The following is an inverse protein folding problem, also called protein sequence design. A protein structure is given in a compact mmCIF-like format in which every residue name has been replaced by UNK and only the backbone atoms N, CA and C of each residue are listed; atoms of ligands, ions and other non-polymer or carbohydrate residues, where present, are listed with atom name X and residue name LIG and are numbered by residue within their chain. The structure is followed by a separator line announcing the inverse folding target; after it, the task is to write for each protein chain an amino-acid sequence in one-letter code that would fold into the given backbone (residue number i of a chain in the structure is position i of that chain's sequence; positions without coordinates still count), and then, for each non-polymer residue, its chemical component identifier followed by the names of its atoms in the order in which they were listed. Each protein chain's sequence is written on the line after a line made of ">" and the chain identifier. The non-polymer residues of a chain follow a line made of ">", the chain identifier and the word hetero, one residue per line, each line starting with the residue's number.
data_IF_465867285597
#
_entry.id   IF_465867285597
#
_cell.length_a   1.000
_cell.length_b   1.000
_cell.length_c   1.000
_cell.angle_alpha   90.00
_cell.angle_beta   90.00
_cell.angle_gamma   90.00
#
_symmetry.space_group_name_H-M   'P 1'
#
loop_
_entity.id
_entity.type
_entity.pdbx_description
1 polymer ?
#
# COMPACT_ATOMS: atom_id res chain seq x y z
N UNK A 1 -5.78 -10.65 9.75
CA UNK A 1 -4.67 -12.24 9.00
C UNK A 1 -4.49 -11.62 7.33
N UNK A 2 -5.85 -10.96 6.08
CA UNK A 2 -5.65 -10.91 5.23
C UNK A 2 -3.60 -10.27 4.77
N UNK A 3 -3.48 -9.56 5.45
CA UNK A 3 -1.83 -8.66 5.46
C UNK A 3 -1.13 -9.71 5.92
N UNK A 4 -0.98 -10.41 7.32
CA UNK A 4 -0.44 -10.86 8.05
C UNK A 4 -0.45 -12.38 7.65
N UNK A 5 -1.18 -12.81 7.36
CA UNK A 5 -1.04 -14.18 6.91
C UNK A 5 -1.15 -14.87 5.08
N UNK A 6 -2.46 -14.01 4.61
CA UNK A 6 -2.79 -14.76 3.44
C UNK A 6 -1.81 -14.21 2.26
N UNK A 7 -1.21 -12.54 2.73
CA UNK A 7 -0.13 -12.49 1.64
C UNK A 7 1.16 -12.68 2.13
N UNK A 8 1.57 -13.22 3.13
CA UNK A 8 2.76 -13.62 3.84
C UNK A 8 2.68 -15.26 3.16
N UNK A 9 2.05 -15.90 3.14
CA UNK A 9 2.54 -17.52 2.47
C UNK A 9 3.44 -17.65 0.89
N UNK A 10 2.40 -16.85 0.32
CA UNK A 10 2.98 -16.81 -1.13
C UNK A 10 4.44 -16.03 -0.79
N UNK A 11 4.88 -14.88 0.15
CA UNK A 11 6.31 -14.56 -0.27
C UNK A 11 7.26 -14.99 -0.74
N UNK A 12 7.29 -16.61 -0.08
CA UNK A 12 8.88 -17.08 -0.28
C UNK A 12 8.82 -17.27 -2.00
N UNK A 13 7.91 -18.29 -2.77
CA UNK A 13 7.79 -19.03 -3.80
C UNK A 13 7.98 -17.50 -4.64
N UNK A 14 6.82 -16.27 -4.46
CA UNK A 14 7.63 -15.15 -5.29
C UNK A 14 8.50 -14.45 -4.80
N UNK A 15 9.37 -14.77 -4.39
CA UNK A 15 10.60 -14.38 -4.16
C UNK A 15 11.81 -14.72 -5.37
N UNK A 16 11.38 -15.99 -5.70
CA UNK A 16 12.71 -17.14 -6.19
C UNK A 16 11.52 -17.20 -7.87
N UNK A 17 10.41 -16.90 -8.13
CA UNK A 17 9.71 -17.22 -9.32
C UNK A 17 8.87 -16.21 -9.53
N UNK A 18 8.39 -15.61 -10.85
CA UNK A 18 7.51 -15.08 -11.32
C UNK A 18 6.41 -16.33 -11.13
N UNK A 19 5.24 -16.28 -10.74
CA UNK A 19 4.28 -17.04 -10.56
C UNK A 19 3.42 -16.99 -12.44
N UNK A 20 3.04 -17.47 -12.72
CA UNK A 20 1.28 -17.44 -13.77
C UNK A 20 0.77 -16.62 -12.94
N UNK A 21 -0.02 -15.32 -14.32
CA UNK A 21 -0.88 -14.77 -13.85
C UNK A 21 -1.91 -15.15 -14.19
N UNK A 22 -2.52 -16.45 -14.10
CA UNK A 22 -3.86 -17.10 -13.81
C UNK A 22 -3.84 -17.54 -12.51
N UNK A 23 -2.95 -17.99 -12.00
CA UNK A 23 -2.45 -18.91 -10.70
C UNK A 23 -2.56 -17.11 -9.10
N UNK A 24 -1.74 -15.88 -9.69
CA UNK A 24 -2.27 -14.66 -9.22
C UNK A 24 -3.73 -14.49 -9.45
N UNK A 25 -4.49 -14.44 -10.19
CA UNK A 25 -5.86 -13.91 -10.22
C UNK A 25 -6.61 -14.88 -9.72
N UNK A 26 -6.28 -16.27 -9.02
CA UNK A 26 -7.00 -17.18 -8.41
C UNK A 26 -6.85 -16.89 -6.82
N UNK A 27 -5.34 -16.61 -6.50
CA UNK A 27 -5.42 -16.08 -5.40
C UNK A 27 -5.91 -15.04 -5.27
N UNK A 28 -5.85 -13.74 -5.91
CA UNK A 28 -6.35 -12.79 -5.17
C UNK A 28 -8.15 -12.75 -5.36
N UNK A 29 -8.88 -13.52 -6.01
CA UNK A 29 -9.94 -14.13 -6.43
C UNK A 29 -10.31 -14.18 -4.62
N UNK A 30 -9.41 -15.69 -4.31
CA UNK A 30 -10.01 -15.97 -3.48
C UNK A 30 -9.98 -15.43 -2.21
N UNK A 31 -8.60 -14.26 -1.91
CA UNK A 31 -8.68 -13.47 -0.80
C UNK A 31 -9.56 -12.47 -0.74
N UNK A 32 -9.79 -12.15 -2.06
CA UNK A 32 -11.16 -11.34 -2.65
C UNK A 32 -12.69 -11.79 -1.60
N UNK A 33 -12.86 -12.92 -2.39
CA UNK A 33 -13.76 -13.69 -1.54
C UNK A 33 -13.77 -14.34 0.20
N UNK A 34 -12.77 -14.05 0.45
CA UNK A 34 -12.52 -14.21 1.64
C UNK A 34 -12.98 -12.75 2.40
N UNK A 35 -12.05 -11.69 1.59
CA UNK A 35 -12.41 -10.19 2.25
C UNK A 35 -14.12 -9.78 2.10
N UNK A 36 -14.83 -10.13 0.92
CA UNK A 36 -16.49 -9.52 0.90
C UNK A 36 -17.34 -11.01 1.58
N UNK A 37 -17.26 -12.30 1.68
CA UNK A 37 -17.49 -13.55 2.17
C UNK A 37 -18.38 -13.13 3.56
N UNK A 38 -19.56 -13.64 4.03
CA UNK A 38 -19.71 -13.93 4.90
C UNK A 38 -19.13 -15.54 5.57
N UNK A 39 -18.56 -15.85 6.81
CA UNK A 39 -18.57 -17.00 6.64
C UNK A 39 -19.09 -18.57 7.21
N UNK A 40 -20.37 -18.07 6.52
CA UNK A 40 -20.99 -19.54 6.09
C UNK A 40 -21.18 -19.67 5.03
N UNK A 41 -20.93 -21.65 5.08
CA UNK A 41 -20.47 -21.70 3.78
C UNK A 41 -21.30 -22.05 2.24
N UNK A 42 -22.28 -21.36 2.33
CA UNK A 42 -23.11 -21.10 1.09
C UNK A 42 -23.95 -19.97 0.43
N UNK A 43 -22.79 -18.79 1.21
CA UNK A 43 -23.33 -17.50 0.78
C UNK A 43 -22.32 -16.66 -0.24
N UNK A 44 -22.11 -16.61 -1.54
CA UNK A 44 -21.52 -15.54 -1.95
C UNK A 44 -21.95 -14.35 -1.77
N UNK A 45 -20.80 -13.67 -0.54
CA UNK A 45 -21.25 -12.28 -0.31
C UNK A 45 -20.94 -10.95 -1.52
N UNK A 46 -21.66 -10.31 -1.21
CA UNK A 46 -21.51 -9.25 -2.71
C UNK A 46 -20.14 -8.78 -2.48
N UNK A 47 -19.50 -8.80 -3.88
CA UNK A 47 -18.18 -8.37 -4.05
C UNK A 47 -17.94 -6.82 -4.31
N UNK A 48 -18.06 -6.05 -2.96
CA UNK A 48 -18.30 -4.39 -3.38
C UNK A 48 -17.42 -4.06 -4.34
N UNK A 49 -16.05 -4.35 -4.33
CA UNK A 49 -14.67 -3.78 -5.12
C UNK A 49 -13.96 -4.90 -5.63
N UNK A 50 -13.28 -4.66 -6.76
CA UNK A 50 -12.12 -5.35 -7.54
C UNK A 50 -11.01 -5.37 -6.61
N UNK A 51 -10.36 -6.52 -6.54
CA UNK A 51 -9.48 -6.63 -6.03
C UNK A 51 -7.97 -5.66 -6.30
N UNK A 52 -7.90 -4.51 -7.51
CA UNK A 52 -6.95 -4.08 -7.84
C UNK A 52 -7.15 -2.63 -7.34
N UNK A 53 -8.77 -2.27 -6.76
CA UNK A 53 -9.16 -0.95 -6.01
C UNK A 53 -9.02 -0.96 -4.87
N UNK A 54 -8.69 -2.29 -3.96
CA UNK A 54 -8.43 -2.63 -2.87
C UNK A 54 -6.68 -2.95 -2.69
N UNK A 55 -6.40 -3.00 -3.53
CA UNK A 55 -4.72 -3.41 -3.85
C UNK A 55 -4.33 -2.21 -3.69
N UNK A 56 -4.56 -0.44 -4.55
CA UNK A 56 -4.83 0.83 -4.20
C UNK A 56 -4.32 1.33 -2.29
N UNK A 57 -2.62 2.54 -2.87
CA UNK A 57 -2.95 2.81 -1.55
C UNK A 57 -3.73 3.52 -0.45
N UNK A 58 -3.34 3.19 0.82
CA UNK A 58 -4.84 3.76 1.57
C UNK A 58 -4.89 5.37 1.32
N UNK A 59 -3.75 5.80 1.12
CA UNK A 59 -3.92 7.45 1.20
C UNK A 59 -4.63 7.72 -0.41
N UNK A 60 -4.93 6.83 -1.14
CA UNK A 60 -5.20 6.73 -2.33
C UNK A 60 -6.81 6.17 -2.88
N UNK A 61 -7.64 5.58 -1.57
CA UNK A 61 -9.05 5.14 -1.72
C UNK A 61 -8.90 3.61 -1.66
N UNK A 62 -7.72 2.92 -1.51
CA UNK A 62 -7.51 1.52 -1.18
C UNK A 62 -7.53 1.38 0.04
N UNK A 63 -6.93 -0.19 0.10
CA UNK A 63 -6.99 -0.64 1.60
C UNK A 63 -5.50 -1.18 1.74
N UNK A 64 -4.58 -0.67 0.94
CA UNK A 64 -3.32 -1.35 0.88
C UNK A 64 -2.68 -2.77 1.03
N UNK A 65 -3.73 -3.44 0.52
CA UNK A 65 -3.37 -4.71 0.28
C UNK A 65 -2.17 -4.69 -1.14
N UNK A 66 -1.41 -5.79 -1.07
CA UNK A 66 -0.31 -5.90 -2.13
C UNK A 66 -1.16 -6.44 -3.55
N UNK A 67 -1.04 -5.70 -4.66
CA UNK A 67 -1.30 -6.48 -5.98
C UNK A 67 -0.03 -7.49 -6.05
N UNK A 68 -0.18 -8.81 -6.48
CA UNK A 68 0.70 -9.74 -6.26
C UNK A 68 1.58 -10.16 -7.27
N UNK A 69 1.11 -9.43 -8.39
CA UNK A 69 2.21 -9.55 -9.98
C UNK A 69 3.37 -8.68 -9.73
N UNK A 70 2.67 -7.47 -9.24
CA UNK A 70 3.96 -6.14 -9.03
C UNK A 70 4.70 -6.66 -7.77
N UNK A 71 4.19 -7.12 -6.49
CA UNK A 71 4.66 -7.30 -5.10
C UNK A 71 6.22 -8.41 -5.89
N UNK A 72 5.40 -9.60 -6.67
CA UNK A 72 6.44 -10.58 -7.01
C UNK A 72 7.36 -10.23 -8.30
N UNK A 73 7.08 -9.19 -9.20
CA UNK A 73 8.29 -8.66 -9.81
C UNK A 73 9.24 -7.87 -8.98
N UNK A 74 8.72 -7.00 -7.70
CA UNK A 74 9.63 -6.43 -6.73
C UNK A 74 10.54 -7.44 -6.21
N UNK A 75 9.82 -8.66 -5.70
CA UNK A 75 10.65 -9.40 -4.96
C UNK A 75 11.77 -9.98 -5.94
N UNK A 76 11.83 -10.88 -7.18
CA UNK A 76 12.33 -11.44 -7.65
C UNK A 76 13.66 -10.47 -9.02
N UNK A 77 13.02 -9.00 -8.96
CA UNK A 77 14.06 -7.91 -9.16
C UNK A 77 15.38 -7.59 -8.05
N UNK A 78 14.49 -7.55 -6.67
CA UNK A 78 15.94 -8.04 -5.78
C UNK A 78 17.08 -9.05 -5.84
N UNK A 79 16.69 -10.01 -6.45
CA UNK A 79 17.70 -11.18 -6.92
C UNK A 79 18.36 -10.69 -7.71
N UNK A 80 17.67 -9.91 -9.08
CA UNK A 80 18.29 -9.73 -9.87
C UNK A 80 19.42 -8.51 -9.68
N UNK A 81 19.33 -7.99 -8.63
CA UNK A 81 19.87 -6.50 -8.12
C UNK A 81 21.14 -7.33 -7.16
N UNK A 82 20.86 -8.31 -6.54
CA UNK A 82 21.95 -9.19 -5.75
C UNK A 82 22.95 -9.74 -6.56
N UNK A 83 22.58 -10.08 -8.19
CA UNK A 83 23.30 -10.78 -9.12
C UNK A 83 24.03 -9.22 -9.76
N UNK A 84 23.60 -8.43 -9.86
CA UNK A 84 24.36 -7.11 -10.50
C UNK A 84 25.13 -6.31 -9.69
N UNK A 85 24.94 -6.17 -8.19
CA UNK A 85 25.60 -6.00 -6.90
C UNK A 85 27.18 -6.64 -6.82
N UNK A 86 26.81 -7.90 -6.95
CA UNK A 86 27.72 -8.84 -6.61
C UNK A 86 28.32 -9.94 -7.70
N UNK A 87 29.30 -9.69 -8.57
CA UNK A 87 29.23 -10.60 -10.04
C UNK A 87 30.03 -11.82 -9.57
N UNK A 88 30.59 -11.66 -8.44
CA UNK A 88 31.63 -12.40 -8.14
C UNK A 88 30.91 -13.89 -7.26
N UNK A 89 30.06 -13.70 -6.90
CA UNK A 89 29.25 -14.56 -5.93
C UNK A 89 28.73 -15.86 -7.26
N UNK A 90 28.82 -17.07 -6.75
CA UNK A 90 28.78 -18.31 -7.30
C UNK A 90 27.55 -18.00 -8.58
N UNK A 91 26.35 -17.72 -7.76
CA UNK A 91 25.32 -17.41 -8.60
C UNK A 91 25.35 -16.68 -9.46
N UNK A 92 26.05 -15.83 -9.64
CA UNK A 92 25.79 -14.65 -10.44
C UNK A 92 27.25 -15.01 -11.47
N UNK A 93 28.57 -15.22 -10.99
CA UNK A 93 29.14 -16.53 -12.60
C UNK A 93 28.49 -17.04 -13.16
N UNK A 94 27.85 -18.23 -12.39
CA UNK A 94 26.80 -19.42 -12.75
C UNK A 94 26.21 -18.57 -14.29
N UNK A 95 25.03 -17.84 -13.47
CA UNK A 95 24.01 -17.31 -14.21
C UNK A 95 24.61 -16.34 -15.58
N UNK A 96 25.42 -15.52 -15.45
CA UNK A 96 26.38 -14.67 -16.27
C UNK A 96 26.52 -15.62 -17.67
N UNK A 97 27.48 -17.05 -17.39
CA UNK A 97 27.84 -18.15 -18.12
C UNK A 97 27.24 -18.76 -18.94
N UNK A 98 25.59 -19.13 -18.81
CA UNK A 98 24.85 -19.78 -19.14
C UNK A 98 24.02 -18.76 -19.61
N UNK A 99 22.99 -17.61 -19.37
CA UNK A 99 22.73 -16.46 -20.00
C UNK A 99 22.79 -15.56 -20.80
N UNK A 100 23.90 -14.51 -20.27
CA UNK A 100 24.67 -13.60 -20.76
C UNK A 100 25.80 -13.33 -20.79
N UNK A 101 26.69 -14.24 -21.35
CA UNK A 101 28.12 -14.41 -21.57
C UNK A 101 29.34 -13.55 -21.77
N UNK A 102 28.44 -12.62 -23.04
CA UNK A 102 28.91 -11.68 -23.69
C UNK A 102 28.15 -10.35 -23.61
N UNK A 103 27.24 -9.95 -22.58
CA UNK A 103 26.60 -8.82 -22.32
C UNK A 103 26.15 -8.99 -20.87
N UNK A 104 25.28 -7.53 -20.22
CA UNK A 104 24.93 -7.38 -18.76
C UNK A 104 23.48 -8.09 -18.98
N UNK A 105 23.61 -8.25 -17.27
CA UNK A 105 22.07 -8.81 -16.70
C UNK A 105 21.14 -7.87 -17.27
N UNK A 106 20.95 -6.54 -17.71
CA UNK A 106 20.07 -5.72 -18.21
C UNK A 106 19.91 -5.67 -19.68
N UNK A 107 20.82 -5.40 -20.53
CA UNK A 107 20.68 -6.02 -22.17
C UNK A 107 20.55 -7.53 -22.72
N UNK A 108 20.61 -8.85 -21.50
CA UNK A 108 20.08 -10.03 -21.90
C UNK A 108 19.19 -10.50 -22.54
N UNK A 109 19.30 -11.20 -23.92
CA UNK A 109 18.05 -11.51 -24.38
C UNK A 109 17.43 -12.98 -23.56
N UNK A 110 16.34 -13.54 -23.70
CA UNK A 110 15.61 -14.61 -23.07
C UNK A 110 16.62 -15.64 -23.40
N UNK A 111 16.95 -15.98 -25.11
CA UNK A 111 17.35 -17.34 -25.27
C UNK A 111 16.23 -18.03 -25.45
N UNK A 112 17.24 -19.15 -26.10
CA UNK A 112 16.47 -20.89 -26.20
C UNK A 112 16.99 -21.55 -25.00
N UNK A 113 15.38 -22.16 -24.87
CA UNK A 113 15.41 -23.42 -23.35
C UNK A 113 16.09 -22.19 -21.80
N UNK A 114 15.43 -21.34 -21.94
CA UNK A 114 15.18 -20.50 -20.43
C UNK A 114 14.97 -21.10 -19.13
N UNK A 115 15.75 -21.37 -17.91
CA UNK A 115 15.11 -22.30 -16.71
C UNK A 115 14.29 -21.25 -16.26
N UNK A 116 13.03 -21.74 -15.13
CA UNK A 116 11.93 -21.02 -14.99
C UNK A 116 12.73 -19.69 -13.52
N UNK A 117 13.70 -20.25 -13.37
CA UNK A 117 14.43 -18.81 -12.15
C UNK A 117 15.02 -18.00 -13.69
N UNK A 118 15.49 -18.07 -14.88
CA UNK A 118 16.38 -16.66 -15.55
C UNK A 118 15.04 -16.70 -16.06
N UNK A 119 13.87 -16.73 -16.56
CA UNK A 119 12.48 -16.30 -16.83
C UNK A 119 11.83 -15.48 -15.98
N UNK A 120 11.84 -15.89 -14.85
CA UNK A 120 11.30 -14.74 -13.83
C UNK A 120 12.78 -13.49 -13.69
N UNK A 121 13.22 -13.98 -13.61
CA UNK A 121 14.86 -12.70 -12.94
C UNK A 121 14.96 -11.92 -14.52
N UNK A 122 14.74 -12.65 -15.64
CA UNK A 122 14.70 -11.86 -16.65
C UNK A 122 13.51 -10.88 -17.12
N UNK A 123 12.31 -11.22 -16.34
CA UNK A 123 10.46 -10.46 -16.63
C UNK A 123 11.24 -9.72 -15.13
N UNK A 124 11.58 -10.00 -14.41
CA UNK A 124 11.78 -9.01 -13.35
C UNK A 124 12.51 -7.66 -13.72
N UNK A 125 13.83 -8.06 -14.29
CA UNK A 125 14.46 -6.89 -14.96
C UNK A 125 13.95 -5.62 -15.29
N UNK A 126 12.86 -5.37 -15.96
CA UNK A 126 12.21 -4.48 -16.09
C UNK A 126 12.17 -3.14 -14.80
N UNK A 127 11.97 -3.70 -13.75
CA UNK A 127 11.78 -2.65 -12.76
C UNK A 127 13.28 -2.20 -12.53
N UNK A 128 14.57 -3.30 -12.58
CA UNK A 128 15.93 -2.26 -12.40
C UNK A 128 15.60 -1.50 -13.63
N UNK A 129 15.48 -2.03 -15.03
CA UNK A 129 16.01 -0.77 -15.81
C UNK A 129 15.03 0.21 -16.00
N UNK A 130 13.45 0.41 -15.00
CA UNK A 130 12.98 1.96 -14.90
C UNK A 130 13.14 2.09 -13.68
N UNK A 131 14.29 2.07 -12.74
CA UNK A 131 14.70 2.65 -11.72
C UNK A 131 16.20 2.62 -11.18
N UNK A 132 16.82 2.08 -11.75
CA UNK A 132 18.52 2.10 -11.84
C UNK A 132 19.27 2.91 -12.94
N UNK A 133 20.15 3.80 -12.29
CA UNK A 133 20.88 4.87 -12.81
C UNK A 133 22.45 4.46 -12.49
N UNK A 134 23.57 4.41 -13.60
CA UNK A 134 24.67 4.46 -12.88
C UNK A 134 25.15 6.08 -12.34
N UNK A 135 26.25 5.54 -11.31
CA UNK A 135 26.83 6.44 -11.05
C UNK A 135 28.30 6.38 -11.44
N UNK A 136 29.10 7.94 -11.97
CA UNK A 136 29.97 7.54 -12.56
C UNK A 136 31.16 7.47 -12.34
N UNK A 137 32.13 6.62 -11.88
CA UNK A 137 33.30 6.35 -11.36
C UNK A 137 34.67 6.71 -12.86
N UNK A 138 35.39 5.83 -13.03
CA UNK A 138 35.91 5.56 -14.07
C UNK A 138 35.39 6.24 -15.72
N UNK A 139 33.87 5.90 -15.93
CA UNK A 139 33.04 6.20 -17.08
C UNK A 139 33.82 5.52 -18.25
N UNK A 140 34.29 3.77 -17.64
CA UNK A 140 34.84 2.99 -18.52
C UNK A 140 33.63 1.69 -18.96
N UNK A 141 32.71 2.09 -18.24
CA UNK A 141 31.62 0.82 -18.45
C UNK A 141 30.19 1.42 -18.63
N UNK A 142 30.46 2.76 -19.20
CA UNK A 142 28.99 3.31 -18.80
C UNK A 142 28.87 3.64 -20.70
N UNK A 143 28.17 3.93 -21.20
CA UNK A 143 27.70 3.84 -22.56
C UNK A 143 26.77 4.85 -22.48
N UNK A 144 27.33 6.24 -23.47
CA UNK A 144 26.78 7.45 -23.19
C UNK A 144 25.69 7.44 -23.83
N UNK A 145 25.05 6.43 -24.95
CA UNK A 145 23.74 6.40 -25.62
C UNK A 145 22.66 5.60 -24.98
N UNK A 146 23.09 4.77 -24.13
CA UNK A 146 22.44 3.11 -24.30
C UNK A 146 22.39 3.21 -23.25
N UNK A 147 23.21 3.41 -21.94
CA UNK A 147 22.69 3.84 -20.21
C UNK A 147 22.40 4.62 -19.79
N UNK A 148 21.39 4.16 -18.46
CA UNK A 148 21.08 5.54 -17.60
C UNK A 148 21.71 5.98 -16.80
N UNK A 149 22.69 6.98 -17.16
CA UNK A 149 23.71 7.84 -16.16
C UNK A 149 23.11 9.08 -15.96
N UNK A 150 22.23 9.96 -16.43
CA UNK A 150 22.15 11.52 -16.63
C UNK A 150 21.60 11.59 -15.17
N UNK A 151 21.36 12.94 -14.49
CA UNK A 151 21.03 12.99 -13.62
C UNK A 151 20.28 14.44 -13.17
N UNK A 152 18.83 14.47 -12.76
CA UNK A 152 18.10 15.65 -12.45
C UNK A 152 16.25 14.67 -13.12
N UNK A 153 15.89 16.13 -13.21
CA UNK A 153 14.35 15.96 -13.40
C UNK A 153 13.63 15.14 -14.63
N UNK A 154 14.83 15.39 -15.74
CA UNK A 154 15.07 14.83 -17.24
C UNK A 154 15.11 13.24 -17.00
N UNK A 155 14.83 12.69 -18.50
CA UNK A 155 14.96 11.67 -18.86
C UNK A 155 16.51 11.11 -18.36
N UNK A 156 16.68 9.61 -18.11
CA UNK A 156 18.25 8.98 -17.81
C UNK A 156 19.04 9.07 -18.80
N UNK A 157 18.42 8.95 -20.20
CA UNK A 157 18.88 8.00 -21.20
C UNK A 157 19.68 9.79 -22.19
N UNK A 158 20.15 9.40 -23.16
CA UNK A 158 20.39 10.95 -24.12
C UNK A 158 19.13 10.79 -24.94
N UNK A 159 18.14 11.60 -25.59
CA UNK A 159 17.26 11.69 -26.36
C UNK A 159 17.62 11.23 -27.49
N UNK A 160 16.93 10.30 -28.60
CA UNK A 160 17.11 10.22 -30.01
C UNK A 160 16.61 11.09 -30.36
N UNK A 161 17.00 10.82 -32.21
CA UNK A 161 17.94 10.43 -32.79
C UNK A 161 19.07 10.95 -32.67
N UNK A 162 20.48 10.21 -32.68
CA UNK A 162 21.76 10.62 -32.51
C UNK A 162 22.13 10.82 -33.78
N UNK A 163 23.03 11.10 -33.71
CA UNK A 163 24.26 11.77 -35.24
C UNK A 163 24.90 10.28 -35.27
N UNK A 164 25.06 10.05 -36.76
CA UNK A 164 25.99 8.77 -37.21
C UNK A 164 27.19 9.08 -36.80
N UNK A 165 27.69 7.53 -36.32
CA UNK A 165 28.99 7.57 -35.66
C UNK A 165 29.41 7.47 -33.93
N UNK A 166 27.99 7.84 -33.22
CA UNK A 166 28.11 8.39 -31.84
C UNK A 166 28.01 7.41 -31.03
N UNK A 167 27.87 6.04 -31.44
CA UNK A 167 26.84 4.87 -30.92
C UNK A 167 27.63 4.25 -29.83
N UNK A 168 29.66 4.60 -30.19
CA UNK A 168 30.28 3.73 -29.34
C UNK A 168 30.90 4.86 -27.85
N UNK A 169 30.72 5.88 -28.09
CA UNK A 169 31.09 6.84 -26.88
C UNK A 169 30.50 6.55 -25.20
N UNK A 170 32.01 5.52 -25.01
CA UNK A 170 31.73 5.63 -23.45
C UNK A 170 31.86 7.23 -22.74
N UNK A 171 31.38 7.54 -21.16
CA UNK A 171 31.15 8.43 -20.38
C UNK A 171 32.44 9.10 -19.76
N UNK A 172 33.57 7.96 -20.01
CA UNK A 172 35.37 8.43 -19.85
C UNK A 172 36.01 9.37 -21.01
N UNK A 173 35.12 9.31 -22.29
CA UNK A 173 35.53 9.99 -23.31
C UNK A 173 34.73 11.32 -23.62
N UNK A 174 34.30 11.77 -22.22
CA UNK A 174 33.37 13.02 -22.24
C UNK A 174 33.98 13.98 -21.34
N UNK A 175 35.32 13.15 -20.78
CA UNK A 175 36.03 13.55 -19.60
C UNK A 175 37.15 14.22 -19.88
N UNK A 176 38.34 14.75 -18.90
CA UNK A 176 39.65 15.12 -19.72
C UNK A 176 40.05 14.06 -18.99
N UNK A 177 41.15 13.74 -19.59
CA UNK A 177 42.00 12.80 -19.01
C UNK A 177 43.01 13.21 -17.88
N UNK A 178 42.83 11.93 -17.30
CA UNK A 178 43.26 11.92 -15.90
C UNK A 178 42.66 13.14 -14.59
N UNK A 179 41.84 13.94 -15.48
CA UNK A 179 41.69 14.41 -14.56
C UNK A 179 39.65 14.06 -14.00
N UNK A 180 39.04 14.36 -13.00
CA UNK A 180 37.85 14.19 -12.68
C UNK A 180 36.63 15.21 -13.66
N UNK A 181 37.28 15.60 -14.58
CA UNK A 181 36.00 17.05 -14.92
C UNK A 181 35.43 16.52 -16.18
N UNK A 182 34.71 17.33 -16.59
CA UNK A 182 33.70 17.10 -18.02
C UNK A 182 34.67 18.15 -18.97
N UNK A 183 34.82 17.68 -20.03
CA UNK A 183 35.59 17.77 -20.84
C UNK A 183 34.49 19.14 -21.75
N UNK A 184 34.29 20.31 -21.29
CA UNK A 184 32.88 21.02 -21.51
C UNK A 184 32.89 21.37 -23.10
N UNK A 185 34.22 21.66 -23.79
CA UNK A 185 34.30 22.13 -25.19
C UNK A 185 33.85 20.84 -26.20
N UNK A 186 34.20 19.34 -25.66
CA UNK A 186 34.37 18.24 -26.39
C UNK A 186 32.76 18.30 -26.31
N UNK A 187 32.05 17.85 -25.29
CA UNK A 187 30.61 17.91 -25.01
C UNK A 187 29.59 18.99 -25.94
N UNK A 188 29.75 20.17 -25.58
CA UNK A 188 29.17 20.95 -26.78
C UNK A 188 29.52 20.92 -28.10
N UNK A 189 30.59 20.18 -28.70
CA UNK A 189 30.58 19.89 -30.11
C UNK A 189 30.09 18.90 -30.40
N UNK A 190 29.69 17.60 -29.51
CA UNK A 190 29.42 16.76 -29.90
C UNK A 190 28.01 16.50 -29.66
N UNK A 191 27.07 17.65 -28.53
CA UNK A 191 25.69 17.46 -28.33
C UNK A 191 24.64 18.28 -28.36
N UNK A 192 23.37 19.01 -28.69
CA UNK A 192 22.70 19.84 -28.82
C UNK A 192 22.91 20.67 -27.72
N UNK A 193 22.55 21.88 -27.03
CA UNK A 193 23.28 22.67 -26.25
C UNK A 193 22.13 22.35 -24.93
N UNK A 194 20.53 21.89 -25.31
CA UNK A 194 19.92 21.48 -24.28
C UNK A 194 20.58 20.11 -23.39
N UNK A 195 21.39 19.12 -24.36
CA UNK A 195 21.84 17.69 -23.68
C UNK A 195 23.44 18.00 -23.31
N UNK A 196 24.05 18.55 -23.95
CA UNK A 196 25.44 19.39 -23.36
C UNK A 196 25.44 19.59 -22.06
N UNK A 197 24.11 20.68 -21.70
CA UNK A 197 23.86 21.16 -20.69
C UNK A 197 23.86 20.42 -19.70
N UNK A 198 23.13 18.85 -19.56
CA UNK A 198 22.59 18.01 -18.53
C UNK A 198 23.61 17.35 -18.39
N UNK A 199 24.21 16.57 -19.43
CA UNK A 199 25.72 15.96 -19.31
C UNK A 199 26.61 17.01 -18.58
N UNK A 200 27.10 18.13 -18.95
CA UNK A 200 28.04 18.78 -17.61
C UNK A 200 27.06 18.93 -16.25
N UNK A 201 25.87 19.16 -16.21
CA UNK A 201 24.97 19.19 -14.90
C UNK A 201 25.19 17.95 -14.07
N UNK A 202 25.82 16.75 -14.72
CA UNK A 202 25.64 15.37 -14.31
C UNK A 202 26.90 15.47 -13.15
N UNK A 203 26.75 15.17 -11.94
CA UNK A 203 27.83 15.68 -10.98
C UNK A 203 29.03 13.98 -11.10
N UNK A 204 30.15 14.70 -11.33
CA UNK A 204 31.29 13.73 -11.04
C UNK A 204 31.81 13.83 -9.86
N UNK A 205 31.83 12.86 -9.04
CA UNK A 205 31.69 12.69 -7.55
C UNK A 205 33.56 12.27 -7.01
N UNK A 206 34.63 13.18 -6.60
CA UNK A 206 36.05 13.02 -6.85
C UNK A 206 35.88 11.67 -5.84
N UNK A 207 35.09 11.45 -4.87
CA UNK A 207 35.52 9.84 -3.73
C UNK A 207 35.39 9.10 -4.66
N UNK A 208 34.55 8.75 -5.99
CA UNK A 208 34.18 7.95 -6.50
C UNK A 208 34.98 7.44 -7.94
N UNK A 209 35.52 6.65 -7.57
CA UNK A 209 36.95 6.02 -8.61
C UNK A 209 36.25 4.97 -9.69
N UNK A 210 35.36 4.08 -9.06
CA UNK A 210 34.77 2.94 -9.89
C UNK A 210 32.89 3.12 -10.11
N UNK A 211 32.79 2.90 -11.39
CA UNK A 211 31.35 2.83 -11.95
C UNK A 211 30.60 2.02 -11.36
N UNK A 212 29.22 2.08 -10.48
CA UNK A 212 28.89 1.29 -9.95
C UNK A 212 27.05 1.77 -10.45
N UNK A 213 26.55 0.73 -10.72
CA UNK A 213 24.83 0.53 -10.37
C UNK A 213 24.15 1.65 -9.06
N UNK A 214 23.46 2.15 -9.09
CA UNK A 214 22.53 2.69 -7.87
C UNK A 214 21.00 2.37 -8.25
N UNK A 215 20.36 2.34 -7.17
CA UNK A 215 18.78 2.22 -7.46
C UNK A 215 18.44 3.71 -7.14
N UNK A 216 17.69 4.64 -7.74
CA UNK A 216 17.41 6.12 -7.42
C UNK A 216 16.11 6.11 -6.71
N UNK A 217 15.26 5.12 -6.88
CA UNK A 217 14.00 5.74 -5.71
C UNK A 217 14.42 5.54 -4.26
N UNK A 218 15.64 5.93 -3.58
CA UNK A 218 16.34 5.41 -2.27
C UNK A 218 17.44 6.14 -2.37
N UNK A 219 17.65 6.69 -1.00
CA UNK A 219 18.84 7.62 -0.49
C UNK A 219 20.07 6.91 -0.85
N UNK A 220 20.08 6.00 -0.34
CA UNK A 220 21.44 4.87 0.04
C UNK A 220 21.43 4.24 -0.97
N UNK A 221 20.71 4.34 -2.35
CA UNK A 221 21.38 4.16 -3.81
C UNK A 221 21.10 2.14 -3.63
N UNK A 222 20.63 1.72 -2.43
CA UNK A 222 20.14 0.49 -2.45
C UNK A 222 18.69 -0.18 -2.70
N UNK A 223 18.33 -1.51 -3.42
CA UNK A 223 17.07 -1.72 -3.94
C UNK A 223 16.57 -2.37 -2.41
N UNK A 224 15.14 -1.98 -2.16
CA UNK A 224 14.49 -2.30 -1.49
C UNK A 224 13.63 -2.68 -2.28
N UNK A 225 12.44 -4.01 -1.70
CA UNK A 225 11.68 -4.71 -2.04
C UNK A 225 10.15 -3.68 -2.47
N UNK A 226 10.26 -2.48 -1.39
CA UNK A 226 9.25 -1.45 -1.20
C UNK A 226 9.27 -0.67 -1.96
N UNK A 227 10.29 -0.23 -2.19
CA UNK A 227 10.56 0.66 -3.33
C UNK A 227 10.56 0.65 -4.92
N UNK A 228 10.83 -1.07 -5.18
CA UNK A 228 10.85 -1.71 -6.48
C UNK A 228 9.47 -2.02 -6.40
N UNK A 229 8.44 -2.35 -5.67
CA UNK A 229 6.66 -2.24 -5.83
C UNK A 229 6.59 -0.84 -5.93
N UNK A 230 6.48 0.23 -5.38
CA UNK A 230 6.00 1.03 -5.93
C UNK A 230 6.73 1.32 -7.23
N UNK A 231 7.47 1.39 -7.39
CA UNK A 231 7.97 2.05 -9.09
C UNK A 231 7.23 0.77 -9.95
N UNK A 232 7.35 -0.36 -9.59
CA UNK A 232 6.33 -1.11 -10.74
C UNK A 232 4.75 -0.91 -10.58
N UNK A 233 4.31 -0.56 -9.56
CA UNK A 233 2.78 -0.03 -9.19
C UNK A 233 2.39 1.36 -10.04
N UNK A 234 3.15 2.08 -9.95
CA UNK A 234 3.42 3.43 -10.36
C UNK A 234 3.50 2.87 -12.56
N UNK A 235 4.74 2.58 -12.61
CA UNK A 235 5.45 2.73 -14.32
C UNK A 235 5.00 1.34 -14.60
N UNK A 236 4.76 0.51 -14.66
CA UNK A 236 4.36 -1.06 -15.25
C UNK A 236 2.69 -0.95 -15.32
N UNK A 237 2.21 -1.30 -14.04
CA UNK A 237 0.87 -1.49 -14.01
C UNK A 237 -0.02 -0.18 -13.73
N UNK A 238 0.33 0.55 -13.86
CA UNK A 238 -0.72 1.78 -14.04
C UNK A 238 -1.32 2.30 -12.64
N UNK A 239 -1.53 1.71 -11.54
CA UNK A 239 -2.75 1.87 -10.69
C UNK A 239 -3.21 3.20 -10.21
N UNK A 240 -2.49 4.21 -10.78
CA UNK A 240 -3.10 5.72 -10.90
C UNK A 240 -4.48 5.62 -11.25
N UNK A 241 -5.12 5.17 -12.28
CA UNK A 241 -6.28 4.45 -13.21
C UNK A 241 -7.24 4.34 -11.64
N UNK A 242 -7.22 3.72 -11.14
CA UNK A 242 -8.39 3.35 -9.95
C UNK A 242 -7.94 3.99 -8.52
N UNK A 243 -7.00 4.93 -8.66
CA UNK A 243 -7.40 6.19 -7.75
C UNK A 243 -8.65 6.94 -7.36
N UNK A 244 -8.96 6.89 -6.13
CA UNK A 244 -10.64 7.82 -5.90
C UNK A 244 -9.70 9.46 -5.28
N UNK A 245 -10.47 10.32 -5.94
CA UNK A 245 -10.05 11.90 -5.26
C UNK A 245 -10.89 12.10 -3.88
N UNK A 246 -10.24 12.59 -2.69
CA UNK A 246 -10.57 12.19 -1.55
C UNK A 246 -9.41 12.62 -0.57
N UNK A 247 -9.86 12.99 0.63
CA UNK A 247 -8.15 12.90 1.59
C UNK A 247 -8.42 11.79 2.78
N UNK A 248 -8.11 10.87 2.17
CA UNK A 248 -8.15 9.76 2.44
C UNK A 248 -6.93 9.11 3.72
N UNK A 249 -6.16 10.16 3.98
CA UNK A 249 -5.30 10.17 4.70
C UNK A 249 -5.56 10.91 6.56
N UNK A 250 -6.96 11.54 5.92
CA UNK A 250 -7.31 12.12 7.53
C UNK A 250 -8.24 11.07 8.00
N UNK A 251 -8.85 10.16 7.15
CA UNK A 251 -9.83 9.03 7.46
C UNK A 251 -8.71 8.32 8.68
N UNK A 252 -7.83 7.78 7.97
CA UNK A 252 -6.75 6.90 8.98
C UNK A 252 -6.12 7.27 9.82
N UNK A 253 -6.20 8.80 10.03
CA UNK A 253 -5.64 9.88 11.32
C UNK A 253 -6.62 9.65 12.71
N UNK A 254 -7.80 9.62 12.05
CA UNK A 254 -8.97 9.96 12.94
C UNK A 254 -8.66 9.46 14.17
N UNK A 255 -9.47 9.41 15.44
CA UNK A 255 -9.41 9.11 16.52
C UNK A 255 -10.23 8.27 17.13
N UNK A 256 -10.41 7.11 16.13
CA UNK A 256 -10.87 6.48 16.41
C UNK A 256 -11.01 4.70 16.18
N UNK A 257 -11.71 3.51 16.64
CA UNK A 257 -11.29 2.57 16.47
C UNK A 257 -11.10 1.83 15.09
N UNK A 258 -10.39 0.54 14.96
CA UNK A 258 -10.14 0.66 13.18
C UNK A 258 -11.60 -0.17 12.96
N UNK A 259 -12.56 -0.71 13.29
CA UNK A 259 -13.73 -0.49 12.76
C UNK A 259 -14.33 0.59 12.24
N UNK A 260 -14.42 1.68 12.90
CA UNK A 260 -15.32 2.87 12.83
C UNK A 260 -14.58 3.57 11.60
N UNK A 261 -12.89 3.43 11.63
CA UNK A 261 -12.47 4.11 10.66
C UNK A 261 -12.73 3.36 9.08
N UNK A 262 -13.20 1.91 9.22
CA UNK A 262 -13.17 1.34 8.27
C UNK A 262 -14.04 1.24 7.22
N UNK A 263 -15.34 1.58 8.62
CA UNK A 263 -16.99 1.90 8.09
C UNK A 263 -16.65 3.37 7.10
N UNK A 264 -16.00 4.43 7.73
CA UNK A 264 -15.82 5.43 6.99
C UNK A 264 -15.47 5.71 5.50
N UNK A 265 -14.23 4.89 5.52
CA UNK A 265 -13.97 4.20 4.20
C UNK A 265 -14.95 3.27 3.44
N UNK A 266 -15.51 2.75 3.86
CA UNK A 266 -16.50 1.97 3.05
C UNK A 266 -17.77 2.98 2.58
N UNK A 267 -18.16 3.92 3.54
CA UNK A 267 -18.81 5.13 3.07
C UNK A 267 -18.76 5.90 1.99
N UNK A 268 -17.91 6.53 2.25
CA UNK A 268 -16.77 7.09 1.07
C UNK A 268 -16.54 6.31 0.02
N UNK A 269 -16.21 4.81 -0.35
CA UNK A 269 -16.51 4.02 -1.62
C UNK A 269 -17.40 3.49 -2.06
N UNK A 270 -18.36 4.15 -1.25
CA UNK A 270 -20.30 3.70 -1.90
C UNK A 270 -19.95 2.02 -2.06
N UNK A 271 -19.72 1.22 -0.69
CA UNK A 271 -19.41 -0.03 -0.41
C UNK A 271 -20.36 -0.61 1.13
N UNK A 272 -21.40 0.30 1.22
CA UNK A 272 -22.34 0.18 2.37
C UNK A 272 -23.65 -0.19 1.85
N UNK A 273 -23.88 -1.26 2.43
CA UNK A 273 -25.26 -2.50 1.51
C UNK A 273 -26.56 -1.48 2.55
N UNK A 274 -26.70 0.17 1.59
CA UNK A 274 -27.54 0.77 2.10
C UNK A 274 -28.59 -0.33 1.01
N UNK A 275 -30.14 0.12 0.88
CA UNK A 275 -30.91 0.11 0.09
C UNK A 275 -30.85 0.53 -1.08
N UNK A 276 -30.41 1.72 -1.48
CA UNK A 276 -30.51 2.18 -2.51
C UNK A 276 -29.76 0.88 -3.38
N UNK A 277 -27.68 1.17 -2.46
CA UNK A 277 -26.82 0.51 -2.98
C UNK A 277 -26.77 -1.10 -3.44
N UNK A 278 -27.58 -1.63 -2.52
CA UNK A 278 -28.43 -3.18 -2.79
C UNK A 278 -29.19 -3.36 -3.98
N UNK A 279 -30.29 -2.24 -4.20
CA UNK A 279 -30.40 -2.59 -5.68
C UNK A 279 -29.98 -2.30 -6.58
N UNK A 280 -29.09 -1.34 -6.62
CA UNK A 280 -27.61 -0.94 -8.33
C UNK A 280 -26.86 -2.04 -8.17
N UNK A 281 -26.96 -3.12 -7.32
CA UNK A 281 -26.54 -4.81 -7.67
C UNK A 281 -27.64 -5.41 -7.57
N UNK A 282 -28.62 -5.04 -8.11
CA UNK A 282 -29.69 -6.38 -8.20
C UNK A 282 -30.31 -7.03 -7.28
N UNK A 283 -30.14 -6.30 -6.16
CA UNK A 283 -30.56 -7.12 -4.55
C UNK A 283 -32.27 -6.59 -4.87
N UNK A 284 -32.81 -7.68 -4.41
CA UNK A 284 -34.60 -7.60 -4.74
C UNK A 284 -34.68 -6.96 -3.16
N UNK A 285 -35.19 -6.04 -2.40
CA UNK A 285 -35.18 -5.47 -1.52
C UNK A 285 -35.94 -4.36 -1.66
N UNK A 286 -36.71 -3.77 0.00
CA UNK A 286 -37.51 -2.43 0.19
C UNK A 286 -36.88 -1.23 -0.10
N UNK A 287 -37.17 -0.38 -0.88
CA UNK A 287 -36.29 1.08 -0.91
C UNK A 287 -36.54 2.44 0.38
N UNK A 288 -37.58 1.87 1.21
CA UNK A 288 -37.40 2.65 2.39
C UNK A 288 -36.72 1.99 3.61
N UNK A 289 -36.18 2.99 4.35
CA UNK A 289 -35.19 3.74 5.68
C UNK A 289 -36.12 1.99 6.79
N UNK A 290 -35.44 1.24 7.05
CA UNK A 290 -36.08 0.39 8.07
C UNK A 290 -35.50 1.00 9.50
N UNK A 291 -35.78 2.40 9.60
CA UNK A 291 -35.40 2.88 10.89
C UNK A 291 -36.69 4.06 11.28
N UNK A 292 -36.72 4.60 9.97
CA UNK A 292 -37.64 5.91 10.18
C UNK A 292 -39.67 5.40 8.88
N UNK A 293 -39.19 4.32 8.45
CA UNK A 293 -40.25 3.51 7.33
C UNK A 293 -40.77 5.10 6.22
N UNK A 294 -40.24 5.50 6.20
CA UNK A 294 -40.47 6.99 5.29
C UNK A 294 -39.76 7.14 4.47
N UNK A 295 -38.46 7.64 4.19
CA UNK A 295 -37.59 8.10 3.60
C UNK A 295 -37.36 6.99 2.53
N UNK A 296 -36.18 6.82 1.13
CA UNK A 296 -35.49 6.26 0.62
C UNK A 296 -33.98 6.20 1.42
N UNK A 297 -33.50 4.39 1.77
CA UNK A 297 -32.37 4.59 2.50
C UNK A 297 -31.54 4.46 1.27
N UNK A 298 -30.55 5.82 1.32
CA UNK A 298 -30.05 6.00 0.31
C UNK A 298 -28.31 6.39 1.31
N UNK A 299 -27.32 6.84 1.15
CA UNK A 299 -25.69 7.08 1.88
C UNK A 299 -26.04 8.11 2.77
N UNK A 300 -26.88 8.99 2.28
CA UNK A 300 -26.91 10.36 3.22
C UNK A 300 -28.17 10.49 3.95
N UNK A 301 -28.88 9.34 3.87
CA UNK A 301 -30.25 9.51 4.71
C UNK A 301 -30.04 8.67 5.70
N UNK A 302 -29.17 7.72 5.91
CA UNK A 302 -29.00 6.40 7.05
C UNK A 302 -28.10 7.50 7.97
N UNK A 303 -26.74 8.08 7.67
CA UNK A 303 -26.27 8.39 8.28
C UNK A 303 -26.44 10.43 8.95
N UNK A 304 -27.22 10.85 7.65
CA UNK A 304 -27.08 12.41 8.33
C UNK A 304 -28.40 13.15 8.12
N UNK A 305 -29.54 12.33 7.64
CA UNK A 305 -31.13 13.29 7.20
C UNK A 305 -31.82 12.32 7.63
N UNK A 306 -32.04 11.04 8.08
CA UNK A 306 -32.88 10.83 9.03
C UNK A 306 -32.95 10.97 10.21
N UNK A 307 -34.31 11.20 10.80
CA UNK A 307 -34.79 11.75 12.20
C UNK A 307 -33.87 11.15 13.22
N UNK A 308 -33.97 9.53 13.23
CA UNK A 308 -33.28 8.84 14.12
C UNK A 308 -32.03 9.00 14.03
N UNK A 309 -31.30 9.32 13.02
CA UNK A 309 -29.93 9.88 12.73
C UNK A 309 -29.29 10.99 13.38
N UNK A 310 -30.64 12.11 13.14
CA UNK A 310 -30.50 13.49 14.11
C UNK A 310 -30.46 13.51 15.31
N UNK A 311 -31.19 12.91 15.57
CA UNK A 311 -31.62 12.54 17.31
C UNK A 311 -30.04 12.12 17.58
N UNK A 312 -29.39 11.26 17.25
CA UNK A 312 -28.55 10.45 17.73
C UNK A 312 -27.03 11.71 17.66
N UNK A 313 -27.21 12.38 16.44
CA UNK A 313 -26.44 13.39 16.24
C UNK A 313 -26.59 13.87 17.86
N UNK A 314 -27.74 14.50 18.11
CA UNK A 314 -27.69 15.54 19.46
C UNK A 314 -27.82 14.62 20.55
N UNK A 315 -28.01 13.26 20.66
CA UNK A 315 -27.29 12.93 21.71
C UNK A 315 -26.14 12.58 22.28
N UNK A 316 -25.04 12.13 21.06
CA UNK A 316 -23.71 11.96 21.23
C UNK A 316 -23.11 13.75 21.46
N UNK A 317 -23.73 14.90 21.45
CA UNK A 317 -22.93 16.21 21.53
C UNK A 317 -22.39 16.72 20.06
N UNK A 318 -23.16 16.29 19.27
CA UNK A 318 -22.40 17.04 17.74
C UNK A 318 -23.01 17.33 17.13
N UNK A 319 -24.34 18.14 17.53
CA UNK A 319 -25.35 18.36 16.64
C UNK A 319 -24.79 20.12 15.62
N UNK A 320 -23.72 20.84 16.45
CA UNK A 320 -22.69 21.49 15.66
C UNK A 320 -22.26 21.05 14.42
N UNK A 321 -21.74 20.59 14.57
CA UNK A 321 -20.97 19.64 13.33
C UNK A 321 -21.79 19.11 12.52
N UNK A 322 -23.28 18.55 12.59
CA UNK A 322 -23.76 18.10 11.59
C UNK A 322 -24.56 19.49 11.28
N UNK A 323 -24.80 20.28 12.14
CA UNK A 323 -25.57 21.62 11.66
C UNK A 323 -24.24 22.80 10.81
N UNK A 324 -22.88 22.35 10.55
CA UNK A 324 -21.86 22.91 10.02
C UNK A 324 -21.98 22.79 8.41
N UNK A 325 -22.26 24.01 7.12
CA UNK A 325 -22.10 23.90 5.92
C UNK A 325 -21.87 22.84 5.59
N UNK A 326 -20.45 22.33 5.94
CA UNK A 326 -19.71 21.22 5.37
C UNK A 326 -20.25 20.17 5.43
N UNK A 327 -21.07 20.21 6.42
CA UNK A 327 -21.91 18.55 6.43
C UNK A 327 -22.95 18.63 6.14
N UNK A 328 -24.01 19.98 5.07
CA UNK A 328 -25.02 19.50 4.71
C UNK A 328 -25.20 19.55 3.25
N UNK A 329 -24.06 19.25 2.43
CA UNK A 329 -23.68 19.28 0.97
C UNK A 329 -23.36 18.58 0.43
N UNK A 330 -23.13 18.07 -1.15
CA UNK A 330 -22.93 16.94 -1.51
C UNK A 330 -23.15 15.41 -1.06
N UNK A 331 -22.28 14.09 -1.55
CA UNK A 331 -22.89 12.81 -1.00
C UNK A 331 -22.30 12.78 0.16
N UNK A 332 -22.40 11.70 0.81
CA UNK A 332 -21.79 11.00 2.04
C UNK A 332 -20.32 10.98 1.93
N UNK A 333 -19.72 10.68 0.95
CA UNK A 333 -18.43 10.97 1.03
C UNK A 333 -17.62 12.56 1.27
N UNK A 334 -18.51 13.43 0.39
CA UNK A 334 -18.29 14.99 0.66
C UNK A 334 -18.40 15.30 1.89
N UNK A 335 -19.33 14.96 2.37
CA UNK A 335 -19.88 15.41 3.87
C UNK A 335 -18.26 15.11 5.29
N UNK A 336 -18.40 13.59 4.68
CA UNK A 336 -17.05 12.76 5.45
C UNK A 336 -15.80 13.88 4.65
N UNK A 337 -15.23 13.78 3.98
CA UNK A 337 -14.21 14.82 3.75
C UNK A 337 -14.03 15.66 4.11
N UNK A 338 -15.34 16.74 3.73
CA UNK A 338 -15.45 18.20 4.38
C UNK A 338 -15.34 18.17 6.33
N UNK A 339 -15.53 17.09 6.87
CA UNK A 339 -15.22 17.26 8.19
C UNK A 339 -14.16 17.26 8.79
N UNK A 340 -13.80 15.98 7.86
CA UNK A 340 -11.85 15.56 7.89
C UNK A 340 -11.03 16.97 7.96
N UNK A 341 -12.03 17.94 6.77
CA UNK A 341 -11.06 19.34 6.71
C UNK A 341 -11.07 20.18 7.84
N UNK A 342 -12.00 19.92 8.27
CA UNK A 342 -12.72 21.27 9.33
C UNK A 342 -12.38 20.63 10.49
N UNK A 343 -12.39 19.74 11.03
CA UNK A 343 -12.99 19.16 12.52
C UNK A 343 -11.35 18.27 13.08
N UNK A 344 -10.98 18.63 14.20
CA UNK A 344 -9.57 17.91 14.53
C UNK A 344 -10.17 16.47 14.99
N UNK A 345 -8.97 15.59 15.12
CA UNK A 345 -9.20 14.01 14.81
C UNK A 345 -9.85 13.19 15.89
N UNK A 346 -9.91 13.88 16.96
CA UNK A 346 -10.56 13.35 18.03
C UNK A 346 -12.18 13.65 17.57
N UNK A 347 -12.46 14.81 17.00
CA UNK A 347 -14.29 14.94 17.01
C UNK A 347 -14.47 14.11 15.71
N UNK A 348 -13.65 13.40 14.70
CA UNK A 348 -13.70 12.77 13.85
C UNK A 348 -13.79 11.53 14.43
N UNK A 349 -13.01 11.29 15.00
CA UNK A 349 -13.18 10.01 15.94
C UNK A 349 -14.24 9.63 16.83
N UNK A 350 -14.62 10.37 17.39
CA UNK A 350 -16.34 10.97 18.20
C UNK A 350 -17.53 10.89 16.68
N UNK A 351 -17.27 11.18 15.55
CA UNK A 351 -18.12 11.22 14.30
C UNK A 351 -18.20 9.65 13.71
N UNK A 352 -16.48 9.31 13.52
CA UNK A 352 -16.89 7.59 13.28
C UNK A 352 -17.71 7.16 14.29
N UNK A 353 -17.16 7.07 15.28
CA UNK A 353 -17.89 6.11 16.49
C UNK A 353 -19.22 6.30 16.12
N UNK A 354 -20.07 7.54 16.09
CA UNK A 354 -21.55 7.60 15.58
C UNK A 354 -22.03 6.78 14.64
N UNK A 355 -21.29 7.20 13.51
CA UNK A 355 -21.94 6.71 12.58
C UNK A 355 -21.49 5.25 12.65
N UNK A 356 -20.64 4.63 13.29
CA UNK A 356 -20.68 2.84 13.48
C UNK A 356 -21.61 2.48 13.82
N UNK A 357 -22.34 3.47 15.28
CA UNK A 357 -23.25 2.71 16.17
C UNK A 357 -24.75 2.95 15.70
N UNK A 358 -24.85 4.29 14.49
CA UNK A 358 -26.28 4.33 13.74
C UNK A 358 -26.45 3.37 12.72
N UNK A 359 -25.28 2.78 11.73
CA UNK A 359 -24.97 1.55 11.02
C UNK A 359 -25.37 0.09 11.71
N UNK A 360 -24.54 0.60 13.08
CA UNK A 360 -24.64 -0.84 13.89
C UNK A 360 -26.30 -1.44 14.01
N UNK A 361 -27.07 -0.34 15.24
CA UNK A 361 -28.66 -0.77 15.08
C UNK A 361 -29.44 -0.37 13.72
N UNK A 362 -28.95 0.06 12.87
CA UNK A 362 -30.20 0.03 11.10
C UNK A 362 -29.67 -1.57 10.75
N UNK A 363 -28.47 -2.23 11.55
CA UNK A 363 -28.45 -3.94 11.31
C UNK A 363 -29.24 -4.61 11.84
N UNK A 364 -29.00 -3.77 13.21
CA UNK A 364 -29.61 -5.08 14.56
C UNK A 364 -31.33 -5.03 14.28
N UNK A 365 -32.02 -3.75 13.83
CA UNK A 365 -33.28 -3.67 13.37
C UNK A 365 -33.63 -4.42 12.39
N UNK A 366 -32.94 -4.65 11.24
CA UNK A 366 -33.05 -5.50 10.08
C UNK A 366 -32.86 -7.26 10.34
N UNK A 367 -32.06 -7.67 11.23
CA UNK A 367 -31.62 -9.24 11.30
C UNK A 367 -32.12 -9.25 12.55
N UNK A 368 -32.42 -8.67 13.47
CA UNK A 368 -32.79 -9.31 14.81
C UNK A 368 -34.20 -8.45 15.36
N UNK A 369 -35.22 -7.73 14.62
CA UNK A 369 -35.97 -6.43 14.60
C UNK A 369 -35.59 -6.17 15.78
N UNK A 370 -34.75 -5.47 16.54
CA UNK A 370 -34.09 -4.92 17.57
C UNK A 370 -33.82 -3.44 16.95
N UNK A 371 -34.26 -2.61 17.72
CA UNK A 371 -34.15 -0.77 17.61
C UNK A 371 -33.49 -0.23 19.08
N UNK A 372 -32.30 0.34 19.35
CA UNK A 372 -32.44 0.99 20.32
C UNK A 372 -32.84 2.71 19.97
N UNK A 373 -33.56 3.31 20.25
CA UNK A 373 -33.51 4.54 20.89
C UNK A 373 -32.16 5.54 20.21
N UNK A 374 -32.66 7.06 19.51
CA UNK A 374 -31.63 7.81 19.44
C UNK A 374 -30.78 8.30 20.67
N UNK A 375 -31.54 8.12 21.63
CA UNK A 375 -30.88 8.80 22.77
C UNK A 375 -29.56 7.51 23.46
N UNK A 376 -29.96 6.44 23.04
CA UNK A 376 -29.05 5.61 23.30
C UNK A 376 -28.16 4.59 22.60
N UNK A 377 -28.39 5.44 21.13
CA UNK A 377 -27.13 5.26 19.93
C UNK A 377 -26.26 6.01 20.21
N UNK A 378 -26.89 7.59 20.57
CA UNK A 378 -26.03 8.80 20.59
C UNK A 378 -25.03 8.53 22.08
N UNK A 379 -25.51 8.49 23.05
CA UNK A 379 -24.90 8.13 24.23
C UNK A 379 -23.83 6.87 24.26
N UNK A 380 -24.04 5.96 23.84
CA UNK A 380 -23.58 4.72 23.96
C UNK A 380 -22.29 4.85 23.07
N UNK A 381 -22.33 5.45 21.55
CA UNK A 381 -21.26 6.22 20.84
C UNK A 381 -20.19 7.22 21.45
N UNK A 382 -20.82 8.01 22.52
CA UNK A 382 -19.90 8.67 23.02
C UNK A 382 -19.09 7.94 24.32
N UNK A 383 -19.89 7.11 25.24
CA UNK A 383 -19.38 5.98 26.04
C UNK A 383 -18.05 5.37 25.34
N UNK A 384 -18.19 4.73 24.68
CA UNK A 384 -17.70 3.42 23.96
C UNK A 384 -16.40 4.56 23.06
N UNK A 385 -16.52 5.85 22.72
CA UNK A 385 -15.29 7.06 21.81
C UNK A 385 -14.40 6.82 23.33
N UNK A 386 -14.82 7.28 24.46
CA UNK A 386 -14.08 7.73 25.31
C UNK A 386 -13.73 6.99 26.25
N UNK A 387 -14.40 5.94 26.03
CA UNK A 387 -13.48 4.40 26.96
C UNK A 387 -11.89 4.15 25.28
N UNK A 388 -12.45 4.24 24.76
CA UNK A 388 -11.24 3.35 23.70
C UNK A 388 -10.04 4.74 23.79
N UNK A 389 -10.54 6.01 23.86
CA UNK A 389 -9.47 7.07 23.97
C UNK A 389 -8.85 7.59 25.20
N UNK A 390 -9.57 7.12 26.52
CA UNK A 390 -9.12 6.50 27.74
C UNK A 390 -7.68 5.75 27.83
N UNK A 391 -8.23 4.64 26.88
CA UNK A 391 -6.88 3.01 26.97
C UNK A 391 -5.57 3.60 26.09
N UNK A 392 -5.90 4.84 24.86
CA UNK A 392 -5.10 5.00 24.03
C UNK A 392 -4.21 6.27 24.24
N UNK A 393 -5.08 6.53 25.26
CA UNK A 393 -3.68 7.66 26.25
C UNK A 393 -3.19 6.59 27.09
N UNK A 394 -3.60 6.00 27.99
CA UNK A 394 -2.61 5.47 28.75
C UNK A 394 -1.50 4.57 28.22
N UNK A 395 -1.38 4.16 27.05
CA UNK A 395 -0.68 3.40 26.39
C UNK A 395 0.45 4.12 25.35
N UNK A 396 -0.11 5.64 24.95
CA UNK A 396 0.54 6.97 24.84
C UNK A 396 1.79 7.56 25.59
N UNK A 397 1.52 7.23 27.05
CA UNK A 397 1.78 7.86 28.28
C UNK A 397 3.18 6.43 28.55
N UNK A 398 2.88 5.66 27.90
CA UNK A 398 4.08 4.59 28.30
C UNK A 398 4.75 4.54 26.98
N UNK A 399 4.53 4.82 26.66
CA UNK A 399 5.64 4.79 25.06
C UNK A 399 6.63 6.16 25.04
N UNK A 400 6.64 6.93 25.87
CA UNK A 400 7.98 7.96 26.59
C UNK A 400 9.26 7.32 26.85
N UNK A 401 8.91 5.89 27.59
CA UNK A 401 10.36 5.42 27.62
C UNK A 401 10.73 4.32 26.50
N UNK A 402 11.75 4.68 26.01
CA UNK A 402 12.13 4.39 24.39
C UNK A 402 13.03 2.51 24.88
N UNK A 403 12.79 1.33 24.96
CA UNK A 403 13.28 0.70 25.16
C UNK A 403 13.74 0.61 24.00
N UNK A 404 15.41 0.44 24.29
CA UNK A 404 15.99 -0.35 22.94
C UNK A 404 15.62 -1.52 22.35
N UNK A 405 15.18 -1.52 21.15
CA UNK A 405 14.91 -2.69 19.88
C UNK A 405 15.99 -3.44 20.47
N UNK A 406 15.81 -4.13 21.40
CA UNK A 406 16.37 -5.82 21.62
C UNK A 406 15.62 -6.54 20.71
N UNK A 407 16.24 -7.15 19.99
CA UNK A 407 15.89 -8.79 19.00
C UNK A 407 15.17 -9.55 20.58
N UNK A 408 14.04 -9.54 20.90
CA UNK A 408 13.27 -10.19 22.06
C UNK A 408 13.65 -12.05 21.85
N UNK A 409 14.24 -12.30 22.10
CA UNK A 409 14.84 -13.56 22.25
C UNK A 409 14.09 -14.16 23.51
N UNK A 410 13.39 -14.96 23.13
CA UNK A 410 12.71 -16.36 24.44
C UNK A 410 14.08 -16.16 25.34
N UNK A 411 13.92 -15.61 26.76
CA UNK A 411 15.25 -16.03 27.97
C UNK A 411 14.45 -16.83 29.01
N UNK A 412 15.06 -17.63 29.79
CA UNK A 412 14.73 -18.65 30.83
C UNK A 412 14.44 -17.65 32.11
N UNK A 413 13.47 -17.77 32.85
CA UNK A 413 13.34 -16.76 34.25
C UNK A 413 14.56 -17.28 34.98
N UNK A 414 14.75 -16.47 35.90
CA UNK A 414 15.69 -16.22 37.29
C UNK A 414 15.02 -17.54 38.11
N UNK A 415 16.08 -17.88 38.84
CA UNK A 415 15.70 -19.22 40.10
C UNK A 415 14.72 -18.27 40.81
N UNK A 416 13.44 -18.65 40.75
CA UNK A 416 12.53 -18.18 41.89
C UNK A 416 11.63 -17.61 41.45
N UNK A 417 11.75 -17.12 40.12
CA UNK A 417 10.56 -16.41 39.01
C UNK A 417 9.57 -17.11 37.91
N UNK A 418 8.39 -17.28 38.16
CA UNK A 418 8.04 -17.88 36.85
C UNK A 418 7.36 -17.13 35.58
N UNK A 419 7.92 -17.58 34.32
CA UNK A 419 7.46 -16.62 33.37
C UNK A 419 6.17 -17.01 32.64
N UNK A 420 5.10 -16.61 32.78
CA UNK A 420 3.91 -16.72 32.11
C UNK A 420 3.77 -16.00 30.80
N UNK A 421 3.85 -17.07 29.77
CA UNK A 421 3.84 -16.96 28.49
C UNK A 421 2.05 -16.84 28.20
N UNK A 422 1.43 -15.81 27.77
CA UNK A 422 -0.06 -15.77 27.50
C UNK A 422 -0.20 -15.82 25.98
N UNK A 423 -0.97 -16.57 25.54
CA UNK A 423 -1.55 -16.36 24.34
C UNK A 423 -3.04 -16.58 24.26
N UNK A 424 -3.87 -16.12 23.21
CA UNK A 424 -5.45 -16.08 23.22
C UNK A 424 -5.77 -16.47 22.00
N UNK A 425 -6.88 -17.41 21.56
CA UNK A 425 -7.19 -17.44 20.31
C UNK A 425 -8.81 -17.34 20.67
N UNK A 426 -9.89 -17.03 19.54
CA UNK A 426 -11.25 -16.75 19.48
C UNK A 426 -11.69 -18.01 18.73
N UNK A 427 -12.50 -18.69 19.27
CA UNK A 427 -13.22 -19.76 19.09
C UNK A 427 -14.76 -19.20 18.95
N UNK A 428 -15.25 -19.24 17.97
CA UNK A 428 -16.77 -19.33 17.99
C UNK A 428 -17.57 -20.31 17.92
N UNK A 429 -18.43 -20.53 19.22
CA UNK A 429 -19.29 -21.55 19.42
C UNK A 429 -20.81 -20.85 18.53
N UNK A 430 -21.60 -21.79 18.02
CA UNK A 430 -22.62 -20.83 17.80
C UNK A 430 -23.99 -20.73 18.54
N UNK A 431 -23.82 -21.02 19.86
CA UNK A 431 -24.66 -20.41 20.69
C UNK A 431 -24.31 -19.71 22.23
N UNK A 432 -24.04 -18.84 22.92
CA UNK A 432 -24.18 -18.60 23.89
C UNK A 432 -22.70 -17.40 24.16
N UNK A 433 -22.09 -16.82 25.73
CA UNK A 433 -21.30 -16.27 25.85
C UNK A 433 -20.15 -16.44 25.31
N UNK A 434 -19.31 -15.35 24.73
CA UNK A 434 -17.64 -15.43 24.61
C UNK A 434 -16.83 -15.65 25.16
N UNK A 435 -16.39 -17.40 25.02
CA UNK A 435 -15.78 -17.18 26.46
C UNK A 435 -13.71 -17.27 26.20
N UNK A 436 -12.97 -16.74 26.62
CA UNK A 436 -12.00 -16.04 26.51
C UNK A 436 -11.31 -17.66 26.86
N UNK A 437 -10.53 -18.42 26.30
CA UNK A 437 -9.42 -19.26 26.22
C UNK A 437 -8.32 -18.71 26.67
N UNK A 438 -7.53 -18.92 28.14
CA UNK A 438 -6.08 -18.21 28.33
C UNK A 438 -5.50 -19.77 28.73
N UNK A 439 -4.67 -19.97 27.81
CA UNK A 439 -4.02 -21.06 27.55
C UNK A 439 -2.50 -20.50 28.59
N UNK A 440 -2.12 -20.78 29.72
CA UNK A 440 -1.34 -20.62 30.37
C UNK A 440 -0.20 -21.71 30.45
N UNK A 441 0.48 -21.84 29.80
CA UNK A 441 2.06 -22.38 29.64
C UNK A 441 2.59 -21.86 30.82
N UNK A 442 2.52 -22.92 32.19
CA UNK A 442 3.74 -22.36 32.98
C UNK A 442 5.24 -23.40 32.87
N UNK A 443 6.50 -22.91 32.06
CA UNK A 443 7.42 -23.57 31.91
C UNK A 443 8.53 -23.76 33.41
#
# INVERSE_FOLDING_TARGET
>A
MIKSVLQAIPAYVMSMFILPSSFIDDIEKMINAFWWGGGNGNSKGIHWLAWERLACPKDKGGLGFRNFEAFNMAMVAKQAWKILQNPDTLVARLIKARYFPRSTLLEASLGYNPSFAWRSIWKARQVLLLGCRWRIGGGDKIHVMSDPWLRGNGERWIPSPQPEGMYNLFVRDLMVDNYKAWNVTKIRMLFPVQVAERIIATPLIGSVYVDKMVWEEERNGCYSVKSGYKLAMQCIFRNDKYHVKGNWKEIWKAHAPHKARHLLWRLCRGCIPTRCRLLERHVDCDVHCPLCEDEVEDDVHVFFTCASAQFSWQAAGLSSVLGSAACQQGSAADRVFALCRNEDYATIGRVAMLLWSIWHNRNDKIWNDNARSPNQIGRAAFGQWNEWIAVHKLRSNDDHDVPLVSTIRWEKPRIGWLKCNVDADFLSVQVGPRWVLVFVIIL
#
